data_IF_376832240783
#
_entry.id   IF_376832240783
#
_cell.length_a   1.000
_cell.length_b   1.000
_cell.length_c   1.000
_cell.angle_alpha   90.00
_cell.angle_beta   90.00
_cell.angle_gamma   90.00
#
_symmetry.space_group_name_H-M   'P 1'
#
loop_
_entity.id
_entity.type
_entity.pdbx_description
1 polymer ?
#
# COMPACT_ATOMS: atom_id res chain seq x y z
N UNK A 1 -3.81 -1.59 -2.98
CA UNK A 1 -2.76 -0.63 -3.30
C UNK A 1 -1.84 -1.73 -3.20
N UNK A 2 -1.15 -2.36 -2.09
CA UNK A 2 0.38 -3.26 -2.26
C UNK A 2 0.27 -4.17 -3.32
N UNK A 3 -0.77 -5.11 -3.66
CA UNK A 3 -0.35 -5.81 -4.87
C UNK A 3 -0.47 -5.25 -5.85
N UNK A 4 -1.19 -4.10 -6.88
CA UNK A 4 -1.52 -3.78 -7.41
C UNK A 4 0.01 -2.76 -7.60
N UNK A 5 0.26 -2.16 -6.90
CA UNK A 5 1.37 -1.39 -6.98
C UNK A 5 2.93 -1.85 -7.42
N UNK A 6 3.28 -2.79 -6.79
CA UNK A 6 3.98 -3.84 -6.69
C UNK A 6 4.54 -4.45 -7.64
N UNK A 7 3.39 -5.34 -8.13
CA UNK A 7 3.18 -6.36 -9.19
C UNK A 7 3.31 -5.44 -10.44
N UNK A 8 2.86 -3.97 -10.76
CA UNK A 8 2.73 -3.15 -11.72
C UNK A 8 4.24 -2.65 -11.47
N UNK A 9 5.06 -2.16 -10.78
CA UNK A 9 6.11 -1.85 -10.83
C UNK A 9 7.33 -3.02 -11.32
N UNK A 10 7.15 -4.06 -10.51
CA UNK A 10 7.64 -5.27 -11.16
C UNK A 10 7.82 -5.81 -12.05
N UNK A 11 6.56 -5.61 -13.05
CA UNK A 11 6.79 -6.15 -14.25
C UNK A 11 7.00 -5.57 -15.25
N UNK A 12 7.23 -4.39 -14.64
CA UNK A 12 7.80 -2.98 -15.68
C UNK A 12 9.06 -2.82 -15.15
N UNK A 13 9.52 -2.58 -13.96
CA UNK A 13 11.31 -2.94 -13.74
C UNK A 13 11.13 -2.97 -12.21
N UNK A 14 11.68 -4.81 -12.46
CA UNK A 14 11.42 -4.83 -10.58
C UNK A 14 12.81 -4.07 -10.04
N UNK A 15 13.66 -3.90 -10.15
CA UNK A 15 14.56 -2.68 -9.99
C UNK A 15 14.33 -1.79 -9.24
N UNK A 16 13.49 -1.18 -9.41
CA UNK A 16 12.69 0.20 -8.92
C UNK A 16 12.24 -0.13 -7.43
N UNK A 17 11.50 -1.74 -7.22
CA UNK A 17 10.77 -2.04 -5.92
C UNK A 17 11.57 -3.19 -5.32
N UNK A 18 12.44 -3.61 -6.13
CA UNK A 18 12.58 -4.78 -5.36
C UNK A 18 13.86 -5.62 -6.20
N UNK A 19 15.07 -5.16 -6.35
CA UNK A 19 16.29 -5.69 -7.10
C UNK A 19 16.85 -7.16 -6.56
N UNK A 20 17.41 -7.29 -7.41
CA UNK A 20 17.93 -8.67 -7.54
C UNK A 20 19.04 -9.25 -6.51
N UNK A 21 19.07 -8.10 -5.54
CA UNK A 21 19.84 -8.39 -4.24
C UNK A 21 19.26 -8.28 -3.27
N UNK A 22 18.01 -8.42 -3.47
CA UNK A 22 16.84 -9.15 -2.37
C UNK A 22 16.49 -10.78 -2.73
N UNK A 23 16.70 -11.40 -3.91
CA UNK A 23 16.42 -12.95 -4.16
C UNK A 23 17.30 -13.60 -3.06
N UNK A 24 18.49 -13.26 -2.73
CA UNK A 24 18.75 -14.02 -2.08
C UNK A 24 18.27 -14.16 -0.22
N UNK A 25 17.51 -13.22 0.32
CA UNK A 25 17.21 -12.71 1.27
C UNK A 25 15.44 -13.08 1.44
N UNK A 26 15.11 -12.63 0.26
CA UNK A 26 13.63 -13.08 0.12
C UNK A 26 13.28 -13.68 -0.95
N UNK A 27 13.61 -14.87 -0.33
CA UNK A 27 12.40 -16.09 -1.43
C UNK A 27 11.47 -16.07 -2.13
N UNK A 28 10.93 -16.39 -2.95
CA UNK A 28 10.09 -16.12 -4.07
C UNK A 28 8.28 -16.79 -3.46
N UNK A 29 8.37 -17.61 -2.23
CA UNK A 29 7.20 -17.56 -1.87
C UNK A 29 7.33 -16.54 -0.69
N UNK A 30 8.33 -16.10 0.35
CA UNK A 30 7.96 -14.86 0.94
C UNK A 30 7.08 -13.57 0.47
N UNK A 31 8.00 -13.31 -0.95
CA UNK A 31 7.57 -12.57 -2.10
C UNK A 31 5.99 -12.73 -2.02
N UNK A 32 5.62 -13.54 -2.41
CA UNK A 32 4.26 -13.61 -2.91
C UNK A 32 3.18 -13.51 -1.41
N UNK A 33 3.90 -14.17 -0.64
CA UNK A 33 2.89 -13.97 0.52
C UNK A 33 3.04 -12.55 0.91
N UNK A 34 3.94 -11.37 0.93
CA UNK A 34 3.69 -10.06 1.16
C UNK A 34 3.06 -8.88 0.13
N UNK A 35 3.01 -9.56 -1.55
CA UNK A 35 2.69 -8.68 -1.91
C UNK A 35 1.40 -9.47 -3.15
N UNK A 36 1.37 -10.66 -2.91
CA UNK A 36 0.30 -11.74 -3.55
C UNK A 36 -1.24 -11.81 -2.72
N UNK A 37 -0.64 -12.66 -1.71
CA UNK A 37 -1.41 -13.42 -0.57
C UNK A 37 -2.74 -12.24 0.16
N UNK A 38 -1.67 -10.86 0.23
CA UNK A 38 -3.00 -10.16 0.72
C UNK A 38 -4.24 -9.71 -0.17
N UNK A 39 -4.27 -9.87 -1.17
CA UNK A 39 -5.35 -9.59 -2.14
C UNK A 39 -6.38 -10.41 -1.91
N UNK A 40 -6.39 -12.07 -2.38
CA UNK A 40 -6.93 -13.37 -1.63
C UNK A 40 -7.87 -13.09 0.07
N UNK A 41 -6.52 -12.90 0.02
CA UNK A 41 -7.14 -12.86 1.86
C UNK A 41 -8.24 -11.33 2.20
N UNK A 42 -7.90 -10.28 1.77
CA UNK A 42 -9.08 -9.11 1.83
C UNK A 42 -10.31 -9.53 1.50
N UNK A 43 -10.37 -10.31 -0.08
CA UNK A 43 -11.62 -10.57 -0.59
C UNK A 43 -11.99 -11.47 0.13
N UNK A 44 -11.64 -12.64 0.67
CA UNK A 44 -12.15 -13.71 1.67
C UNK A 44 -12.47 -12.86 2.67
N UNK A 45 -11.96 -11.98 3.55
CA UNK A 45 -12.55 -11.12 4.90
C UNK A 45 -13.73 -10.73 4.42
N UNK A 46 -14.03 -9.80 3.46
CA UNK A 46 -15.62 -9.15 2.51
C UNK A 46 -16.40 -10.32 2.22
N UNK A 47 -16.03 -11.30 1.82
CA UNK A 47 -16.85 -12.83 1.71
C UNK A 47 -17.40 -13.34 2.44
N UNK A 48 -16.76 -13.51 3.78
CA UNK A 48 -16.74 -14.12 5.17
C UNK A 48 -17.66 -13.97 5.86
N UNK A 49 -17.34 -12.11 6.15
CA UNK A 49 -17.40 -11.58 7.40
C UNK A 49 -17.88 -10.22 6.98
N UNK A 50 -18.90 -9.59 7.50
CA UNK A 50 -19.90 -8.38 7.54
C UNK A 50 -18.69 -7.65 8.06
N UNK A 51 -17.64 -6.93 7.36
CA UNK A 51 -16.67 -5.71 8.64
C UNK A 51 -17.11 -4.77 8.73
N UNK A 52 -16.62 -4.13 10.07
CA UNK A 52 -18.00 -3.11 10.62
C UNK A 52 -16.56 -1.92 10.12
N UNK A 53 -16.66 -1.19 9.05
CA UNK A 53 -16.10 0.20 9.17
C UNK A 53 -16.30 1.04 9.93
N UNK A 54 -15.69 1.72 10.33
CA UNK A 54 -16.12 3.10 11.36
C UNK A 54 -16.45 4.21 10.46
N UNK A 55 -16.82 5.01 11.39
CA UNK A 55 -17.39 6.46 10.34
C UNK A 55 -16.31 7.12 9.24
N UNK A 56 -16.60 7.23 8.07
CA UNK A 56 -15.62 7.57 6.79
C UNK A 56 -14.66 9.03 7.24
N UNK A 57 -14.80 9.78 7.60
CA UNK A 57 -14.08 10.80 8.48
C UNK A 57 -13.07 9.97 9.25
N UNK A 58 -12.98 8.99 10.57
CA UNK A 58 -12.07 8.47 10.91
C UNK A 58 -11.65 7.91 10.45
N UNK A 59 -12.23 7.14 9.42
CA UNK A 59 -11.33 5.97 8.39
C UNK A 59 -10.39 6.73 8.01
N UNK A 60 -10.65 7.98 7.08
CA UNK A 60 -9.90 8.59 6.22
C UNK A 60 -8.57 9.40 6.76
N UNK A 61 -9.09 9.79 8.72
CA UNK A 61 -8.06 10.34 9.52
C UNK A 61 -7.02 9.84 9.84
N UNK A 62 -7.12 8.11 10.15
CA UNK A 62 -6.65 7.14 10.70
C UNK A 62 -5.78 6.60 9.69
N UNK A 63 -6.65 6.58 8.27
CA UNK A 63 -5.45 5.98 7.01
C UNK A 63 -4.10 7.29 7.08
N UNK A 64 -4.86 8.42 6.87
CA UNK A 64 -3.76 10.03 7.01
C UNK A 64 -2.87 9.83 7.83
N UNK A 65 -3.26 9.63 9.44
CA UNK A 65 -2.27 9.90 10.28
C UNK A 65 -1.11 8.35 9.99
N UNK A 66 -1.21 7.16 9.90
CA UNK A 66 -0.50 6.02 9.48
C UNK A 66 0.47 5.95 8.17
N UNK A 67 -0.55 7.03 7.02
CA UNK A 67 0.55 7.04 6.20
C UNK A 67 1.56 8.11 6.37
N UNK A 68 1.13 9.28 6.89
CA UNK A 68 1.78 10.17 7.43
C UNK A 68 3.18 9.57 8.22
N UNK A 69 2.78 8.76 9.57
CA UNK A 69 3.85 8.26 9.54
C UNK A 69 4.81 7.10 9.23
N UNK A 70 4.23 6.56 8.30
CA UNK A 70 5.02 5.79 7.81
C UNK A 70 5.91 6.80 6.33
N UNK A 71 5.76 7.53 6.11
CA UNK A 71 6.28 8.63 5.13
C UNK A 71 7.01 9.18 5.28
N UNK A 72 7.44 9.76 7.07
CA UNK A 72 7.80 10.45 7.93
C UNK A 72 9.15 9.07 8.30
N UNK A 73 8.57 8.03 8.43
CA UNK A 73 10.05 6.45 8.66
C UNK A 73 10.70 6.34 7.69
N UNK A 74 10.47 6.23 6.73
CA UNK A 74 10.66 6.81 4.84
C UNK A 74 12.03 8.01 4.81
N UNK A 75 11.50 8.66 5.08
CA UNK A 75 12.04 10.13 4.65
C UNK A 75 13.35 10.02 6.18
N UNK A 76 12.81 9.33 7.07
CA UNK A 76 14.42 9.34 7.99
C UNK A 76 15.23 8.50 7.99
N UNK A 77 15.03 6.95 7.20
CA UNK A 77 15.71 6.36 6.92
C UNK A 77 16.78 6.67 5.71
N UNK A 78 16.20 7.65 4.67
CA UNK A 78 17.16 8.61 3.96
C UNK A 78 18.04 9.84 4.47
N UNK A 79 17.45 10.37 5.48
CA UNK A 79 18.48 11.22 5.69
C UNK A 79 19.33 10.56 7.09
N UNK A 80 19.39 9.43 7.29
CA UNK A 80 19.94 8.96 8.26
C UNK A 80 21.39 8.16 7.30
N UNK A 81 20.73 7.62 6.48
CA UNK A 81 21.43 6.50 5.43
C UNK A 81 21.96 7.00 4.43
N UNK A 82 21.48 7.89 3.83
CA UNK A 82 21.93 8.45 2.31
C UNK A 82 20.96 7.88 1.35
N UNK A 83 20.49 6.85 1.76
CA UNK A 83 20.05 5.48 0.74
C UNK A 83 17.91 5.30 0.85
N UNK A 84 17.77 4.88 -0.52
CA UNK A 84 16.32 5.06 -0.53
C UNK A 84 15.78 3.86 0.10
N UNK A 85 14.61 3.51 0.70
CA UNK A 85 13.93 2.11 0.89
C UNK A 85 14.08 1.86 -0.63
N UNK A 86 13.14 2.27 -1.06
CA UNK A 86 12.93 1.66 -2.60
C UNK A 86 13.96 2.65 -3.95
N UNK A 87 14.46 2.11 -4.74
CA UNK A 87 14.87 2.77 -5.64
C UNK A 87 14.33 3.89 -6.70
N UNK A 88 13.10 3.66 -7.15
CA UNK A 88 12.01 4.72 -7.40
C UNK A 88 12.41 5.52 -6.96
N UNK A 89 12.36 6.18 -5.46
CA UNK A 89 12.51 7.39 -4.84
C UNK A 89 13.21 8.43 -5.62
N UNK A 90 14.50 7.64 -5.49
CA UNK A 90 15.78 8.35 -5.98
C UNK A 90 15.63 8.78 -7.56
N UNK A 91 14.37 8.53 -8.37
CA UNK A 91 14.62 8.90 -9.51
C UNK A 91 13.83 10.51 -9.64
N UNK A 92 13.01 10.96 -8.30
CA UNK A 92 12.10 12.11 -8.03
C UNK A 92 12.94 13.51 -7.29
N UNK A 93 12.44 14.11 -8.13
CA UNK A 93 12.93 15.47 -7.55
C UNK A 93 11.75 15.71 -6.18
N UNK A 94 12.08 16.45 -5.05
CA UNK A 94 11.43 16.69 -3.89
C UNK A 94 10.04 16.87 -4.32
N UNK A 95 9.13 17.55 -5.35
CA UNK A 95 8.53 18.27 -5.91
C UNK A 95 7.15 16.88 -6.18
N UNK A 96 8.74 16.00 -7.13
CA UNK A 96 7.91 14.23 -7.68
C UNK A 96 7.70 14.05 -6.31
N UNK A 97 8.49 13.53 -5.74
CA UNK A 97 7.97 12.83 -3.90
C UNK A 97 6.98 13.01 -3.48
N UNK A 98 6.76 14.43 -3.77
CA UNK A 98 5.49 14.79 -2.48
C UNK A 98 4.25 14.49 -3.31
N UNK A 99 4.19 14.85 -4.96
CA UNK A 99 3.20 14.27 -5.45
C UNK A 99 2.91 12.88 -5.48
N UNK A 100 4.12 11.98 -6.00
CA UNK A 100 3.98 9.89 -5.62
C UNK A 100 3.51 9.92 -4.34
N UNK A 101 3.35 10.05 -3.09
CA UNK A 101 3.14 10.50 -2.16
C UNK A 101 1.54 10.62 -1.75
N UNK A 102 1.21 11.87 -2.08
CA UNK A 102 -0.81 12.08 -2.19
C UNK A 102 -0.70 11.40 -3.44
N UNK A 103 -0.41 10.58 -4.60
CA UNK A 103 -1.44 10.21 -5.45
C UNK A 103 -1.63 8.84 -4.49
N UNK A 104 -0.35 8.33 -4.42
CA UNK A 104 -0.43 6.68 -3.43
C UNK A 104 -1.80 6.97 -2.30
N UNK A 105 -1.75 8.17 -1.29
CA UNK A 105 -2.41 8.37 -0.14
C UNK A 105 -3.72 8.40 -1.27
N UNK A 106 -4.21 9.20 -1.76
CA UNK A 106 -5.48 9.16 -3.03
C UNK A 106 -5.76 7.92 -3.47
N UNK A 107 -5.20 7.06 -3.21
CA UNK A 107 -5.45 5.10 -4.18
C UNK A 107 -5.61 4.66 -3.25
N UNK A 108 -5.03 4.61 -2.01
CA UNK A 108 -5.35 3.98 -0.54
C UNK A 108 -6.94 4.39 -0.08
N UNK A 109 -6.69 5.60 0.19
CA UNK A 109 -8.36 6.01 0.39
C UNK A 109 -9.23 5.71 -0.45
N UNK A 110 -9.40 5.72 -2.07
CA UNK A 110 -10.00 5.25 -2.83
C UNK A 110 -10.68 3.38 -2.82
N UNK A 111 -9.34 2.79 -2.61
CA UNK A 111 -9.51 1.57 -2.33
C UNK A 111 -10.32 1.65 -0.67
N UNK A 112 -10.01 1.80 -0.10
CA UNK A 112 -10.75 1.60 1.27
C UNK A 112 -12.45 1.80 1.03
N UNK A 113 -12.43 3.20 0.60
CA UNK A 113 -13.47 3.67 -0.09
C UNK A 113 -14.84 2.15 -0.78
N UNK A 114 -13.32 1.99 -1.95
CA UNK A 114 -13.91 0.77 -2.74
C UNK A 114 -14.23 -0.63 -1.65
N UNK A 115 -13.74 -0.87 -0.64
CA UNK A 115 -14.27 -1.87 0.22
C UNK A 115 -15.05 -2.09 1.03
N UNK A 116 -15.73 -0.40 1.71
CA UNK A 116 -16.46 -0.37 2.31
C UNK A 116 -17.99 0.07 1.19
N UNK A 117 -18.02 -0.29 0.10
CA UNK A 117 -18.82 -0.23 -1.01
C UNK A 117 -19.21 -1.69 -1.38
N UNK A 118 -18.08 -2.39 -1.82
CA UNK A 118 -18.33 -3.88 -1.30
C UNK A 118 -19.21 -4.51 -1.06
N UNK A 119 -18.73 -3.95 0.53
CA UNK A 119 -18.93 -4.76 1.58
C UNK A 119 -20.54 -4.66 1.83
N UNK A 120 -20.79 -2.95 1.78
CA UNK A 120 -22.14 -2.87 1.75
C UNK A 120 -23.41 -3.42 0.49
N UNK A 121 -22.51 -4.01 -0.55
CA UNK A 121 -23.25 -4.66 -1.89
C UNK A 121 -23.46 -5.94 -1.17
N UNK A 122 -22.60 -6.62 -0.38
CA UNK A 122 -22.68 -8.07 -0.33
C UNK A 122 -23.29 -8.42 1.18
N UNK A 123 -23.57 -7.16 2.26
CA UNK A 123 -24.15 -7.40 3.57
C UNK A 123 -25.41 -6.50 3.42
N UNK A 124 -25.57 -5.31 2.90
CA UNK A 124 -26.44 -4.42 3.24
C UNK A 124 -25.86 -3.28 3.98
N UNK A 125 -26.96 -2.85 4.43
CA UNK A 125 -26.95 -1.96 5.55
C UNK A 125 -26.74 -2.58 6.98
N UNK A 126 -25.54 -3.02 7.68
CA UNK A 126 -26.41 -3.08 9.43
C UNK A 126 -26.30 -1.62 9.52
N UNK A 127 -27.39 -1.60 10.61
CA UNK A 127 -27.01 -0.15 11.19
C UNK A 127 -26.07 -0.67 12.88
#
# INVERSE_FOLDING_TARGET
FVCISFWTLYTYNRELVYPKSLDGVIPLWLNHAMHTAVLPFALLEILATPHRYPAKRKGSILLGCVSSLYISWVLWIYSVTGEWVYPLFALFNPAGLAAFFASSLVIIISFYNFGEFLNRMIWGQYK
#
